data_IF_902930611359
#
_entry.id   IF_902930611359
#
_cell.length_a   1.000
_cell.length_b   1.000
_cell.length_c   1.000
_cell.angle_alpha   90.00
_cell.angle_beta   90.00
_cell.angle_gamma   90.00
#
_symmetry.space_group_name_H-M   'P 1'
#
loop_
_entity.id
_entity.type
_entity.pdbx_description
1 polymer ?
#
# COMPACT_ATOMS: atom_id res chain seq x y z
N UNK A 1 -51.32 -26.52 -22.67
CA UNK A 1 -51.09 -25.67 -23.82
C UNK A 1 -50.74 -24.21 -23.51
N UNK A 2 -49.49 -24.50 -24.41
CA UNK A 2 -49.08 -24.46 -25.83
C UNK A 2 -49.99 -23.50 -26.51
N UNK A 3 -49.57 -22.12 -27.06
CA UNK A 3 -49.82 -21.58 -28.06
C UNK A 3 -48.83 -21.44 -28.43
N UNK A 4 -47.89 -21.78 -30.02
CA UNK A 4 -47.50 -21.45 -30.88
C UNK A 4 -48.27 -20.83 -32.09
N UNK A 5 -47.97 -20.62 -33.35
CA UNK A 5 -47.06 -20.36 -34.12
C UNK A 5 -47.32 -19.06 -34.85
N UNK A 6 -46.42 -18.40 -36.07
CA UNK A 6 -46.07 -18.89 -36.94
C UNK A 6 -45.27 -17.53 -37.58
N UNK A 7 -43.83 -18.24 -38.69
CA UNK A 7 -43.42 -17.77 -40.06
C UNK A 7 -43.02 -16.58 -40.05
N UNK A 8 -41.90 -16.26 -40.92
CA UNK A 8 -41.67 -16.89 -41.86
C UNK A 8 -39.79 -15.94 -42.56
N UNK A 9 -38.74 -16.98 -43.12
CA UNK A 9 -37.72 -16.76 -43.39
C UNK A 9 -37.97 -15.89 -45.45
N UNK A 10 -37.16 -15.54 -45.81
CA UNK A 10 -35.83 -14.81 -46.84
C UNK A 10 -35.89 -13.57 -46.94
N UNK A 11 -34.45 -13.91 -47.20
CA UNK A 11 -33.08 -13.96 -48.40
C UNK A 11 -33.18 -12.85 -49.00
N UNK A 12 -31.60 -12.41 -49.51
CA UNK A 12 -30.74 -11.93 -50.44
C UNK A 12 -31.23 -10.27 -50.76
N UNK A 13 -30.27 -9.07 -50.91
CA UNK A 13 -29.26 -9.19 -51.95
C UNK A 13 -28.38 -7.70 -51.00
N UNK A 14 -27.01 -8.05 -51.88
CA UNK A 14 -25.51 -7.59 -51.50
C UNK A 14 -25.29 -6.38 -52.15
N UNK A 15 -24.77 -5.29 -51.57
CA UNK A 15 -24.00 -4.72 -52.55
C UNK A 15 -22.59 -4.41 -51.21
N UNK A 16 -21.21 -4.09 -51.84
CA UNK A 16 -20.21 -4.20 -50.93
C UNK A 16 -19.90 -2.82 -50.42
N UNK A 17 -19.00 -2.72 -49.66
CA UNK A 17 -17.85 -1.57 -49.45
C UNK A 17 -16.76 -2.10 -48.97
N UNK A 18 -15.30 -2.37 -49.16
CA UNK A 18 -13.97 -2.17 -48.97
C UNK A 18 -13.84 -2.31 -47.66
N UNK A 19 -13.06 -3.14 -47.23
CA UNK A 19 -11.92 -2.54 -45.65
C UNK A 19 -10.80 -3.57 -46.37
N UNK A 20 -9.17 -3.31 -46.70
CA UNK A 20 -8.42 -3.76 -46.62
C UNK A 20 -7.69 -4.80 -45.75
N UNK A 21 -7.06 -5.83 -45.77
CA UNK A 21 -6.20 -6.51 -44.51
C UNK A 21 -4.80 -6.43 -44.66
N UNK A 22 -4.12 -5.32 -43.49
CA UNK A 22 -3.00 -5.81 -43.41
C UNK A 22 -2.06 -6.87 -43.53
N UNK A 23 -1.18 -6.93 -44.00
CA UNK A 23 -0.34 -8.16 -44.20
C UNK A 23 0.40 -8.98 -43.14
N UNK A 24 0.57 -9.77 -42.60
CA UNK A 24 1.13 -10.69 -41.89
C UNK A 24 2.38 -11.23 -42.95
N UNK A 25 3.77 -11.25 -42.09
CA UNK A 25 5.23 -11.50 -43.05
C UNK A 25 5.48 -12.42 -42.28
N UNK A 26 5.05 -13.33 -42.28
CA UNK A 26 5.85 -14.60 -42.09
C UNK A 26 6.77 -14.96 -42.94
N UNK A 27 8.43 -15.18 -43.28
CA UNK A 27 9.38 -16.21 -43.71
C UNK A 27 9.23 -17.20 -43.81
N UNK A 28 8.92 -18.34 -44.23
CA UNK A 28 9.63 -19.63 -44.25
C UNK A 28 10.81 -20.30 -44.12
N UNK A 29 11.37 -21.13 -43.30
CA UNK A 29 12.59 -22.35 -43.43
C UNK A 29 11.74 -23.61 -42.63
N UNK A 30 11.92 -24.29 -43.59
CA UNK A 30 11.37 -25.92 -43.40
C UNK A 30 12.66 -26.89 -42.66
N UNK A 31 12.70 -26.79 -41.88
CA UNK A 31 13.34 -28.47 -41.68
C UNK A 31 12.45 -29.19 -40.48
N UNK A 32 12.40 -30.58 -40.94
CA UNK A 32 11.95 -31.46 -40.55
C UNK A 32 12.72 -32.21 -39.24
N UNK A 33 12.57 -32.62 -38.16
CA UNK A 33 12.86 -33.98 -37.46
C UNK A 33 12.12 -34.22 -35.98
N UNK A 34 12.06 -35.30 -36.09
CA UNK A 34 10.65 -36.10 -35.40
C UNK A 34 11.65 -36.62 -33.81
N UNK A 35 10.51 -36.52 -32.72
CA UNK A 35 10.87 -37.13 -31.18
C UNK A 35 12.22 -37.14 -30.50
N UNK A 36 12.15 -36.96 -29.51
CA UNK A 36 11.48 -37.54 -28.05
C UNK A 36 11.91 -37.29 -26.46
N UNK A 37 11.26 -37.73 -25.41
CA UNK A 37 11.56 -37.14 -24.21
C UNK A 37 12.62 -36.96 -24.14
N UNK A 38 13.23 -37.01 -23.20
CA UNK A 38 14.22 -36.61 -22.15
C UNK A 38 13.96 -35.80 -21.09
N UNK A 39 14.34 -35.89 -19.51
CA UNK A 39 14.44 -35.21 -18.61
C UNK A 39 16.37 -34.84 -18.50
N UNK A 40 16.31 -33.77 -17.87
CA UNK A 40 17.14 -33.27 -17.08
C UNK A 40 17.04 -31.92 -16.99
N UNK A 41 17.33 -31.45 -15.32
CA UNK A 41 18.74 -31.65 -14.38
C UNK A 41 19.30 -30.26 -14.74
N UNK A 42 19.45 -29.50 -14.22
CA UNK A 42 20.55 -28.33 -14.73
C UNK A 42 20.62 -28.31 -13.29
N UNK A 43 22.19 -28.08 -12.72
CA UNK A 43 22.23 -27.42 -11.41
C UNK A 43 23.29 -26.34 -12.17
N UNK A 44 22.62 -25.26 -11.46
CA UNK A 44 23.89 -23.85 -11.80
C UNK A 44 24.90 -23.77 -10.87
N UNK A 45 25.99 -23.50 -11.02
CA UNK A 45 27.07 -23.67 -10.16
C UNK A 45 27.43 -21.91 -10.21
N UNK A 46 27.58 -21.48 -8.79
CA UNK A 46 27.66 -20.07 -8.24
C UNK A 46 29.17 -19.91 -8.99
N UNK A 47 28.81 -18.29 -9.37
CA UNK A 47 29.32 -17.24 -9.84
C UNK A 47 29.22 -15.71 -9.00
N UNK A 48 30.08 -15.35 -8.16
CA UNK A 48 30.16 -14.49 -7.63
C UNK A 48 30.53 -13.19 -8.57
N UNK A 49 29.81 -12.25 -8.38
CA UNK A 49 30.41 -10.92 -8.49
C UNK A 49 29.16 -9.99 -7.93
N UNK A 50 29.88 -9.23 -6.67
CA UNK A 50 29.64 -8.42 -6.08
C UNK A 50 29.43 -7.07 -6.86
N UNK A 51 28.67 -5.96 -7.07
CA UNK A 51 28.72 -4.37 -7.19
C UNK A 51 27.66 -4.00 -6.93
N UNK A 52 27.59 -3.57 -5.53
CA UNK A 52 26.71 -2.49 -4.92
C UNK A 52 27.74 -0.88 -5.16
N UNK A 53 26.89 0.31 -6.04
CA UNK A 53 27.19 1.70 -5.73
C UNK A 53 25.92 2.37 -5.22
N UNK A 54 26.00 2.45 -3.35
CA UNK A 54 25.29 3.33 -3.00
C UNK A 54 26.21 4.60 -2.99
N UNK A 55 25.97 6.00 -3.25
CA UNK A 55 26.55 7.20 -3.08
C UNK A 55 25.65 7.43 -1.59
N UNK A 56 26.82 7.75 -0.68
CA UNK A 56 26.41 8.96 0.44
C UNK A 56 27.38 9.73 0.29
N UNK A 57 26.75 11.07 0.76
CA UNK A 57 27.28 12.48 0.68
C UNK A 57 27.94 12.04 2.73
N UNK A 58 29.04 12.89 3.21
CA UNK A 58 29.51 13.15 4.12
C UNK A 58 29.35 13.75 5.04
N UNK A 59 29.08 13.16 6.14
CA UNK A 59 29.06 13.98 7.65
C UNK A 59 29.93 13.26 8.89
N UNK A 60 31.13 13.82 8.82
CA UNK A 60 32.46 13.35 9.74
C UNK A 60 32.00 12.99 11.21
N UNK A 61 31.89 11.70 12.15
CA UNK A 61 31.71 11.53 13.76
C UNK A 61 33.54 11.12 13.77
N UNK A 62 33.96 11.52 15.06
CA UNK A 62 35.10 11.10 15.21
C UNK A 62 34.90 9.33 16.21
N UNK A 63 35.43 7.99 15.77
CA UNK A 63 35.39 6.72 16.13
C UNK A 63 36.36 7.06 17.72
N UNK A 64 35.44 6.60 18.45
CA UNK A 64 36.90 5.77 19.49
C UNK A 64 36.14 4.23 19.87
N UNK A 65 37.37 4.22 19.82
CA UNK A 65 37.65 1.58 20.00
C UNK A 65 36.57 1.61 20.94
N UNK A 66 36.46 0.55 21.02
CA UNK A 66 36.29 -0.31 22.34
C UNK A 66 36.31 -1.62 21.66
N UNK A 67 37.17 -2.30 22.11
CA UNK A 67 37.85 -3.72 21.96
C UNK A 67 36.43 -4.72 22.82
N UNK A 68 36.33 -5.84 21.75
CA UNK A 68 35.23 -7.13 22.07
C UNK A 68 36.06 -8.23 22.71
N UNK A 69 35.25 -8.46 24.20
CA UNK A 69 35.46 -9.95 24.83
C UNK A 69 34.43 -10.48 24.89
N UNK A 70 34.41 -11.63 24.56
CA UNK A 70 33.36 -12.82 24.76
C UNK A 70 33.04 -13.11 25.98
N UNK A 71 31.53 -13.12 26.15
CA UNK A 71 31.38 -14.31 27.26
C UNK A 71 30.15 -14.53 26.73
N UNK A 72 30.12 -16.08 27.22
CA UNK A 72 28.99 -17.08 27.28
C UNK A 72 27.59 -16.49 27.76
N UNK A 73 26.59 -16.79 27.20
CA UNK A 73 25.36 -17.06 28.05
C UNK A 73 24.66 -16.55 29.06
N UNK A 74 23.42 -16.07 28.10
CA UNK A 74 22.43 -15.15 28.94
C UNK A 74 21.13 -15.27 27.98
N UNK A 75 20.40 -15.79 28.32
CA UNK A 75 18.85 -15.45 27.61
C UNK A 75 18.50 -14.22 27.26
N UNK A 76 18.42 -13.53 26.00
CA UNK A 76 17.95 -12.59 25.83
C UNK A 76 16.43 -13.03 26.13
N UNK A 77 15.75 -11.90 26.94
CA UNK A 77 14.12 -11.80 27.16
C UNK A 77 13.97 -11.27 25.26
N UNK A 78 13.37 -11.95 25.23
CA UNK A 78 13.48 -11.62 23.16
C UNK A 78 11.78 -11.04 23.88
N UNK A 79 12.16 -10.06 23.10
CA UNK A 79 10.38 -9.14 22.87
C UNK A 79 10.02 -10.00 21.88
N UNK A 80 10.63 -10.75 20.67
CA UNK A 80 9.99 -11.41 19.63
C UNK A 80 10.00 -12.83 19.42
N UNK A 81 8.89 -13.24 19.27
CA UNK A 81 8.82 -14.99 19.43
C UNK A 81 7.70 -15.00 17.78
N UNK A 82 8.16 -16.38 17.37
CA UNK A 82 7.51 -16.96 16.04
C UNK A 82 6.17 -16.39 16.26
N UNK A 83 5.63 -15.68 15.03
CA UNK A 83 4.10 -15.86 14.86
C UNK A 83 3.54 -16.82 14.52
N UNK A 84 3.94 -18.18 13.63
CA UNK A 84 3.06 -18.78 12.96
C UNK A 84 2.21 -19.81 13.91
N UNK A 85 1.19 -19.87 13.66
CA UNK A 85 -0.20 -20.41 14.46
C UNK A 85 -0.51 -19.59 16.02
N UNK A 86 0.20 -18.04 15.92
CA UNK A 86 0.23 -17.49 17.43
C UNK A 86 -1.23 -17.20 17.50
N UNK A 87 -1.97 -17.53 18.39
CA UNK A 87 -3.01 -17.37 19.01
C UNK A 87 -3.54 -15.71 19.70
N UNK A 88 -1.79 -15.50 20.06
CA UNK A 88 -1.70 -14.02 20.75
C UNK A 88 -2.53 -13.15 19.66
N UNK A 89 -3.35 -12.97 20.53
CA UNK A 89 -4.34 -11.47 20.02
C UNK A 89 -4.00 -10.60 21.50
N UNK A 90 -4.02 -9.29 20.51
CA UNK A 90 -4.45 -8.64 21.25
C UNK A 90 -5.80 -8.46 22.03
N UNK A 91 -6.11 -8.30 23.43
CA UNK A 91 -7.26 -8.58 24.34
C UNK A 91 -8.04 -7.39 24.49
N UNK A 92 -9.12 -7.30 23.14
CA UNK A 92 -9.70 -6.43 22.69
C UNK A 92 -11.05 -5.55 23.62
N UNK A 93 -10.56 -5.86 24.71
CA UNK A 93 -11.74 -5.30 25.63
C UNK A 93 -10.87 -3.90 26.42
N UNK A 94 -9.72 -3.83 26.19
CA UNK A 94 -9.67 -2.19 26.21
C UNK A 94 -9.49 -1.21 25.40
N UNK A 95 -10.47 -0.49 25.25
CA UNK A 95 -10.84 0.40 24.21
C UNK A 95 -10.15 1.29 23.82
N UNK A 96 -9.90 2.05 23.59
CA UNK A 96 -8.57 3.35 22.53
C UNK A 96 -8.64 4.26 23.64
N UNK A 97 -9.17 4.71 24.87
CA UNK A 97 -8.98 4.98 25.63
C UNK A 97 -8.24 4.81 26.95
N UNK A 98 -7.74 2.97 27.18
CA UNK A 98 -7.01 2.78 28.06
C UNK A 98 -5.91 3.26 27.87
N UNK A 99 -5.28 3.57 28.80
CA UNK A 99 -4.21 3.91 28.91
C UNK A 99 -2.80 2.82 29.27
N UNK A 100 -3.07 1.99 29.15
CA UNK A 100 -2.65 0.49 29.39
C UNK A 100 -2.49 -0.06 27.87
N UNK A 101 -2.64 0.45 27.17
CA UNK A 101 -2.34 0.10 25.75
C UNK A 101 -1.19 1.29 25.17
N UNK A 102 -0.35 1.03 25.04
CA UNK A 102 1.45 1.67 24.31
C UNK A 102 0.82 2.22 23.26
N UNK A 103 0.98 3.40 22.87
CA UNK A 103 0.96 3.79 21.63
C UNK A 103 -0.27 4.82 21.42
N UNK A 104 -1.65 3.90 21.69
CA UNK A 104 -2.92 4.57 20.93
C UNK A 104 -3.53 5.27 21.83
N UNK A 105 -3.35 5.40 23.22
CA UNK A 105 -4.10 6.59 24.06
C UNK A 105 -2.86 8.06 24.03
N UNK A 106 -1.84 7.90 23.21
CA UNK A 106 -0.92 9.05 23.11
C UNK A 106 -1.32 10.55 22.64
N UNK A 107 -0.98 11.72 23.11
CA UNK A 107 -1.52 12.32 22.92
C UNK A 107 -1.56 13.26 21.30
N UNK A 108 -0.18 12.47 20.82
CA UNK A 108 0.22 13.37 19.09
C UNK A 108 -1.11 12.78 18.49
N UNK A 109 -2.03 11.78 19.14
CA UNK A 109 -3.33 10.89 18.45
C UNK A 109 -4.53 11.72 18.72
N UNK A 110 -4.38 12.77 18.90
CA UNK A 110 -5.55 13.81 19.88
C UNK A 110 -6.48 14.05 18.60
N UNK A 111 -6.13 14.47 17.42
CA UNK A 111 -7.29 14.91 16.17
C UNK A 111 -7.33 13.54 15.20
N UNK A 112 -6.82 12.24 15.98
CA UNK A 112 -7.50 11.05 15.15
C UNK A 112 -9.34 11.09 15.43
N UNK A 113 -9.85 10.92 14.31
CA UNK A 113 -12.00 10.93 14.37
C UNK A 113 -11.75 9.36 14.93
N UNK A 114 -12.59 9.01 15.70
CA UNK A 114 -13.26 7.32 16.05
C UNK A 114 -14.25 7.13 14.94
N UNK A 115 -13.71 5.94 14.27
CA UNK A 115 -14.67 4.99 13.36
C UNK A 115 -16.18 4.78 13.66
N UNK A 116 -17.35 5.15 13.35
CA UNK A 116 -18.66 4.71 13.49
C UNK A 116 -18.83 3.10 13.15
N UNK A 117 -18.58 2.52 12.09
CA UNK A 117 -17.80 1.22 11.89
C UNK A 117 -16.49 0.51 12.13
N UNK A 118 -16.21 0.05 13.17
CA UNK A 118 -14.77 -0.32 13.22
C UNK A 118 -14.85 -1.25 12.22
N UNK A 119 -13.34 -1.33 11.72
CA UNK A 119 -12.94 -2.62 11.11
C UNK A 119 -12.15 -3.68 11.30
N UNK A 120 -11.67 -4.90 10.55
CA UNK A 120 -10.71 -5.70 11.24
C UNK A 120 -9.47 -4.81 10.07
N UNK A 121 -8.69 -4.51 10.07
CA UNK A 121 -7.75 -4.33 8.87
C UNK A 121 -6.54 -5.12 9.34
N UNK A 122 -6.10 -5.36 8.21
CA UNK A 122 -4.56 -5.89 8.05
C UNK A 122 -3.75 -4.37 7.41
N UNK A 123 -2.67 -4.17 8.16
CA UNK A 123 -1.81 -3.10 7.84
C UNK A 123 -0.74 -3.73 7.27
N UNK A 124 0.33 -3.79 6.30
CA UNK A 124 1.39 -3.73 5.58
C UNK A 124 2.58 -2.36 5.02
N UNK A 125 3.42 -2.46 4.18
CA UNK A 125 4.03 -1.76 3.59
C UNK A 125 5.50 -2.22 2.70
N UNK A 126 6.26 -1.68 2.38
CA UNK A 126 7.13 -2.17 1.68
C UNK A 126 8.61 -1.43 2.28
N UNK A 127 8.65 -0.63 2.92
CA UNK A 127 9.71 -0.17 3.96
C UNK A 127 10.20 -0.65 4.89
N UNK A 128 9.37 -1.82 5.69
CA UNK A 128 9.63 -2.18 6.34
C UNK A 128 8.71 -2.44 7.46
N UNK A 129 8.40 -2.98 8.71
CA UNK A 129 7.74 -3.03 10.16
C UNK A 129 8.44 -2.37 11.02
N UNK A 130 9.76 -1.87 10.97
CA UNK A 130 10.42 -1.15 11.43
C UNK A 130 10.66 0.55 10.91
N UNK A 131 10.18 0.30 9.96
CA UNK A 131 9.74 2.11 10.02
C UNK A 131 8.43 3.02 10.43
N UNK A 132 9.06 4.38 11.14
CA UNK A 132 8.21 5.35 11.89
C UNK A 132 6.89 5.36 11.09
N UNK A 133 6.54 5.46 9.74
CA UNK A 133 5.32 5.55 9.39
C UNK A 133 4.14 4.96 9.44
N UNK A 134 4.51 3.64 9.27
CA UNK A 134 3.60 2.48 9.82
C UNK A 134 3.51 2.45 11.34
N UNK A 135 4.33 2.14 11.80
CA UNK A 135 4.23 2.09 13.05
C UNK A 135 3.11 3.18 13.99
N UNK A 136 3.27 4.81 13.08
CA UNK A 136 2.40 5.74 13.62
C UNK A 136 0.91 5.61 13.01
N UNK A 137 0.67 4.98 11.49
CA UNK A 137 -0.42 4.59 11.37
C UNK A 137 -1.18 3.51 12.27
N UNK A 138 -0.24 2.55 12.75
CA UNK A 138 -1.18 1.52 13.20
C UNK A 138 -1.36 1.39 14.33
N UNK A 139 -1.28 2.48 15.27
CA UNK A 139 -1.56 3.56 16.34
C UNK A 139 -2.21 3.90 16.09
N UNK A 140 -2.65 4.70 14.88
CA UNK A 140 -3.73 5.81 14.54
C UNK A 140 -4.88 5.44 14.26
N UNK A 141 -4.68 3.96 13.64
CA UNK A 141 -5.73 3.14 13.05
C UNK A 141 -6.71 2.69 14.49
N UNK A 142 -5.75 2.03 15.41
CA UNK A 142 -6.16 1.73 16.64
C UNK A 142 -7.03 2.86 17.48
N UNK A 143 -6.37 4.02 17.52
CA UNK A 143 -6.80 5.25 18.07
C UNK A 143 -8.52 5.37 17.10
N UNK A 144 -9.13 5.05 16.45
CA UNK A 144 -9.85 5.81 15.50
C UNK A 144 -11.17 3.89 16.21
N UNK A 145 -10.43 3.28 16.69
CA UNK A 145 -11.24 1.86 17.03
C UNK A 145 -10.90 0.79 16.29
N UNK A 146 -10.51 1.35 15.00
CA UNK A 146 -10.30 -0.44 14.64
C UNK A 146 -9.64 -1.09 15.25
N UNK A 147 -9.65 -2.79 14.98
CA UNK A 147 -8.69 -3.66 15.27
C UNK A 147 -7.95 -4.47 13.77
N UNK A 148 -6.26 -3.85 14.21
CA UNK A 148 -5.59 -3.92 13.62
C UNK A 148 -4.59 -4.98 13.23
N UNK A 149 -4.32 -5.48 12.75
CA UNK A 149 -2.57 -6.82 12.27
C UNK A 149 -1.91 -5.99 11.18
N UNK A 150 -0.77 -5.56 12.12
CA UNK A 150 0.27 -5.38 11.11
C UNK A 150 1.25 -6.69 11.05
N UNK A 151 1.19 -6.76 9.65
CA UNK A 151 2.32 -7.67 9.01
C UNK A 151 3.24 -7.19 7.43
N UNK A 152 4.56 -6.71 7.96
CA UNK A 152 5.17 -6.21 7.32
C UNK A 152 6.59 -6.93 6.70
N UNK A 153 7.14 -6.08 5.87
CA UNK A 153 8.65 -6.99 5.50
C UNK A 153 9.36 -6.70 6.75
N UNK A 154 10.38 -7.63 6.75
CA UNK A 154 11.70 -7.40 8.08
C UNK A 154 12.96 -6.47 7.58
N UNK A 155 12.62 -6.54 6.11
CA UNK A 155 13.53 -5.39 4.88
C UNK A 155 12.87 -4.33 4.48
N UNK A 156 13.35 -3.39 4.13
CA UNK A 156 13.11 -2.32 2.65
C UNK A 156 12.94 -3.09 1.75
N UNK A 157 11.93 -3.42 0.78
CA UNK A 157 11.22 -3.53 0.01
C UNK A 157 10.49 -2.84 -1.18
N UNK A 158 11.51 -1.70 -1.22
CA UNK A 158 11.04 -0.47 -1.92
C UNK A 158 11.23 -1.11 -3.56
N UNK A 159 10.22 -0.59 -4.70
CA UNK A 159 10.54 -1.13 -6.36
C UNK A 159 10.28 -2.81 -6.36
N UNK A 160 9.87 -3.08 -5.74
CA UNK A 160 9.23 -4.53 -6.24
C UNK A 160 8.08 -4.85 -6.90
N UNK A 161 7.35 -4.03 -7.38
CA UNK A 161 6.01 -3.87 -7.56
C UNK A 161 4.99 -5.14 -6.84
N UNK A 162 4.57 -5.80 -7.94
CA UNK A 162 3.34 -7.37 -7.75
C UNK A 162 4.22 -8.16 -7.23
N UNK A 163 6.07 -8.09 -6.69
CA UNK A 163 6.37 -9.58 -6.93
C UNK A 163 6.06 -10.49 -5.65
N UNK A 164 5.92 -11.54 -5.48
CA UNK A 164 5.70 -12.52 -4.72
C UNK A 164 7.28 -13.11 -4.31
N UNK A 165 8.02 -13.04 -3.10
CA UNK A 165 8.93 -13.82 -2.73
C UNK A 165 8.30 -14.06 -1.49
N UNK A 166 8.97 -15.61 -1.22
CA UNK A 166 8.66 -16.51 0.50
C UNK A 166 9.70 -16.29 0.68
N UNK A 167 9.92 -16.24 2.01
CA UNK A 167 11.71 -16.88 2.90
C UNK A 167 11.84 -18.59 2.15
N UNK A 168 12.74 -18.23 2.40
CA UNK A 168 13.97 -19.97 1.77
C UNK A 168 14.73 -20.40 2.86
N UNK A 169 14.11 -19.94 3.75
CA UNK A 169 14.91 -19.99 5.17
C UNK A 169 14.10 -20.13 6.69
N UNK A 170 13.91 -21.13 7.57
CA UNK A 170 13.12 -20.87 8.88
C UNK A 170 13.38 -19.84 9.83
N UNK A 171 14.69 -19.32 9.07
CA UNK A 171 15.44 -18.25 10.07
C UNK A 171 15.72 -17.01 9.34
N UNK A 172 15.83 -15.24 10.03
CA UNK A 172 16.24 -13.89 9.31
C UNK A 172 17.79 -14.72 8.73
N UNK A 173 18.32 -14.45 8.39
CA UNK A 173 20.01 -14.58 7.66
C UNK A 173 20.71 -13.31 7.22
N UNK A 174 19.66 -11.79 6.91
CA UNK A 174 20.28 -10.95 7.55
C UNK A 174 19.38 -9.97 8.23
N UNK A 175 20.30 -9.14 9.21
CA UNK A 175 19.20 -8.37 9.81
C UNK A 175 18.60 -7.46 9.53
N UNK A 176 17.09 -7.17 9.24
CA UNK A 176 16.16 -6.55 8.99
C UNK A 176 16.65 -4.89 9.29
N UNK A 177 15.74 -3.95 8.62
CA UNK A 177 16.00 -2.75 8.76
C UNK A 177 16.14 -2.54 10.69
N UNK A 178 17.18 -1.67 10.64
CA UNK A 178 16.90 -1.04 12.11
C UNK A 178 17.39 -2.45 13.13
N UNK A 179 18.17 -3.57 12.18
CA UNK A 179 18.25 -5.20 13.76
C UNK A 179 16.67 -4.67 13.97
N UNK A 180 16.05 -4.88 13.69
CA UNK A 180 14.35 -5.02 14.22
C UNK A 180 14.37 -6.53 14.33
N UNK A 181 14.51 -7.24 13.60
CA UNK A 181 14.43 -8.46 13.26
C UNK A 181 15.83 -9.01 12.83
N UNK A 182 16.68 -9.35 14.17
CA UNK A 182 17.98 -9.71 14.08
C UNK A 182 18.37 -10.87 13.40
N UNK A 183 19.49 -11.61 13.31
CA UNK A 183 19.80 -13.11 12.46
C UNK A 183 19.71 -13.74 13.24
N UNK A 184 19.20 -15.18 12.82
CA UNK A 184 18.27 -15.96 13.36
C UNK A 184 16.98 -15.87 14.30
N UNK A 185 16.30 -14.89 14.44
CA UNK A 185 15.28 -14.40 14.57
C UNK A 185 14.17 -15.46 13.82
N UNK A 186 13.29 -15.74 13.85
CA UNK A 186 12.25 -16.45 12.78
C UNK A 186 12.02 -15.58 11.61
N UNK A 187 11.71 -16.40 10.64
CA UNK A 187 11.07 -15.75 9.05
C UNK A 187 9.89 -15.30 9.34
N UNK A 188 9.25 -15.36 10.37
CA UNK A 188 7.76 -14.26 10.51
C UNK A 188 8.00 -14.48 12.59
N UNK A 189 7.41 -12.79 12.69
CA UNK A 189 7.80 -12.85 14.11
C UNK A 189 6.99 -11.42 14.33
N UNK A 190 6.46 -11.63 15.63
CA UNK A 190 5.66 -10.89 16.59
C UNK A 190 6.94 -10.37 17.84
N UNK A 191 6.16 -8.88 18.07
CA UNK A 191 5.78 -8.29 19.41
C UNK A 191 5.18 -8.92 20.50
N UNK A 192 5.93 -9.50 21.56
CA UNK A 192 5.27 -10.16 22.66
C UNK A 192 4.21 -9.27 23.53
N UNK A 193 4.63 -7.66 23.60
CA UNK A 193 3.97 -6.85 24.30
C UNK A 193 2.96 -6.10 23.44
N UNK A 194 2.73 -5.81 21.81
CA UNK A 194 1.59 -5.93 21.20
C UNK A 194 2.02 -7.22 20.02
N UNK A 195 1.17 -7.93 20.48
CA UNK A 195 0.76 -8.89 19.14
C UNK A 195 0.55 -8.68 17.97
N UNK A 196 -0.07 -7.51 17.90
CA UNK A 196 -0.79 -7.00 16.33
C UNK A 196 0.57 -6.52 15.48
N UNK A 197 1.92 -6.20 16.00
CA UNK A 197 2.51 -5.77 15.30
C UNK A 197 3.73 -7.30 14.92
N UNK A 198 3.55 -7.03 13.54
CA UNK A 198 4.21 -8.83 12.95
C UNK A 198 5.63 -8.33 12.30
N UNK A 199 5.97 -8.97 11.75
CA UNK A 199 6.94 -9.04 10.57
C UNK A 199 6.72 -10.26 9.80
N UNK A 200 7.02 -10.42 7.83
CA UNK A 200 7.37 -11.48 7.37
C UNK A 200 8.66 -11.17 6.67
N UNK A 201 9.46 -12.42 6.65
CA UNK A 201 10.58 -12.25 5.63
C UNK A 201 10.44 -12.52 4.39
N UNK A 202 9.54 -11.75 3.52
CA UNK A 202 9.20 -11.29 2.20
C UNK A 202 8.87 -10.11 1.33
N UNK A 203 8.59 -9.97 0.45
CA UNK A 203 8.07 -8.98 -0.56
C UNK A 203 6.79 -8.66 0.23
N UNK A 204 6.30 -7.38 -0.19
CA UNK A 204 4.88 -6.51 0.65
C UNK A 204 3.65 -7.42 0.35
N UNK A 205 3.71 -7.85 -1.09
CA UNK A 205 2.42 -8.62 -1.96
C UNK A 205 2.07 -10.23 -0.81
N UNK A 206 3.45 -10.68 -0.54
CA UNK A 206 4.03 -11.77 -0.06
C UNK A 206 3.34 -11.64 1.55
N UNK A 207 3.77 -10.68 2.19
CA UNK A 207 3.60 -10.13 3.61
C UNK A 207 1.77 -9.89 3.64
N UNK A 208 1.33 -9.39 2.67
CA UNK A 208 -0.49 -9.19 2.46
C UNK A 208 -1.01 -10.82 2.56
N UNK A 209 -0.33 -11.48 1.82
CA UNK A 209 -0.83 -12.80 1.44
C UNK A 209 -0.33 -13.47 2.77
N UNK A 210 0.44 -14.03 3.53
CA UNK A 210 0.92 -14.30 4.90
C UNK A 210 -0.46 -13.66 5.91
N UNK A 211 -0.53 -12.12 5.41
CA UNK A 211 -1.48 -11.95 6.50
C UNK A 211 -3.10 -12.23 6.73
N UNK A 212 -3.41 -12.44 5.20
CA UNK A 212 -5.09 -12.88 4.99
C UNK A 212 -4.93 -14.38 4.96
N UNK A 213 -3.96 -15.25 5.19
CA UNK A 213 -4.01 -16.63 4.43
C UNK A 213 -3.28 -17.12 5.75
N UNK A 214 -2.73 -16.67 7.27
CA UNK A 214 -2.50 -17.16 8.27
C UNK A 214 -2.84 -16.38 9.23
N UNK A 215 -2.12 -15.41 9.61
CA UNK A 215 -1.93 -14.68 10.63
C UNK A 215 -3.57 -13.93 11.05
N UNK A 216 -4.32 -13.57 9.90
CA UNK A 216 -5.91 -12.64 10.48
C UNK A 216 -6.77 -13.80 10.35
N UNK A 217 -6.76 -14.83 10.13
CA UNK A 217 -7.76 -15.83 10.91
C UNK A 217 -7.50 -16.25 12.48
N UNK A 218 -6.27 -15.99 13.27
CA UNK A 218 -5.83 -16.00 14.36
C UNK A 218 -6.11 -14.93 15.12
N UNK A 219 -6.12 -13.89 14.70
CA UNK A 219 -5.99 -12.32 15.39
C UNK A 219 -7.06 -12.24 15.48
N UNK A 220 -8.41 -12.52 14.62
CA UNK A 220 -9.39 -11.92 14.14
C UNK A 220 -10.29 -12.38 14.88
N UNK A 221 -10.12 -14.01 14.92
CA UNK A 221 -11.28 -15.44 15.42
C UNK A 221 -12.41 -15.22 14.61
N UNK A 222 -11.83 -15.07 13.34
CA UNK A 222 -12.50 -15.26 12.16
C UNK A 222 -13.57 -17.04 12.04
N UNK A 223 -14.68 -17.43 12.34
CA UNK A 223 -15.59 -18.32 12.49
C UNK A 223 -15.86 -19.09 11.91
N UNK A 224 -15.34 -18.54 10.36
CA UNK A 224 -15.96 -19.66 9.14
C UNK A 224 -14.67 -19.99 8.20
N UNK A 225 -14.36 -20.97 8.40
CA UNK A 225 -13.64 -21.79 7.46
C UNK A 225 -13.41 -21.93 6.07
N UNK A 226 -14.95 -21.24 5.43
CA UNK A 226 -14.74 -20.39 4.12
C UNK A 226 -14.80 -19.26 3.59
N UNK A 227 -14.09 -18.22 4.80
CA UNK A 227 -14.29 -17.09 4.79
C UNK A 227 -12.96 -16.71 4.07
N UNK A 228 -13.01 -16.17 2.61
CA UNK A 228 -11.82 -16.17 1.82
C UNK A 228 -10.51 -15.06 2.25
N UNK A 229 -11.53 -14.23 3.04
CA UNK A 229 -10.90 -13.14 3.42
C UNK A 229 -10.15 -13.05 5.24
N UNK A 230 -10.98 -14.02 5.66
CA UNK A 230 -10.51 -14.63 7.26
C UNK A 230 -10.52 -12.82 8.14
N UNK A 231 -12.27 -13.23 8.07
CA UNK A 231 -12.79 -12.21 8.60
C UNK A 231 -11.98 -10.19 8.28
N UNK A 232 -11.03 -10.14 7.39
CA UNK A 232 -10.81 -8.46 7.12
C UNK A 232 -11.85 -7.68 6.13
N UNK A 233 -11.58 -6.72 6.70
CA UNK A 233 -12.48 -5.76 5.85
C UNK A 233 -11.57 -4.84 4.38
N UNK A 234 -10.83 -4.85 4.91
CA UNK A 234 -9.70 -3.82 4.54
C UNK A 234 -8.55 -3.98 4.42
N UNK A 235 -7.75 -3.97 3.68
CA UNK A 235 -6.39 -4.08 3.71
C UNK A 235 -5.59 -2.55 2.95
N UNK A 236 -4.49 -2.44 4.56
CA UNK A 236 -3.67 -0.73 4.43
C UNK A 236 -2.50 -0.99 4.04
N UNK A 237 -1.86 -0.33 2.99
CA UNK A 237 -0.63 -0.90 2.90
C UNK A 237 0.12 0.89 2.81
N UNK A 238 0.95 1.01 3.34
CA UNK A 238 1.61 1.99 3.50
C UNK A 238 1.78 2.84 5.22
N UNK A 239 1.99 3.98 5.10
CA UNK A 239 2.31 5.08 4.58
C UNK A 239 3.97 5.02 4.10
N UNK A 240 4.29 4.71 2.61
CA UNK A 240 5.43 4.79 2.33
C UNK A 240 6.03 5.90 2.46
N UNK A 241 7.38 5.71 2.84
CA UNK A 241 8.44 6.35 2.66
C UNK A 241 9.03 7.19 1.25
N UNK A 242 7.85 8.08 0.49
CA UNK A 242 8.33 8.83 -0.86
C UNK A 242 6.74 8.49 -1.29
N UNK A 243 6.48 8.90 -2.09
CA UNK A 243 5.37 9.18 -3.01
C UNK A 243 5.40 7.84 -4.33
N UNK A 244 4.21 7.15 -4.48
CA UNK A 244 4.13 6.82 -5.91
C UNK A 244 3.01 7.30 -6.68
N UNK A 245 3.42 8.59 -7.51
CA UNK A 245 2.93 9.15 -8.46
C UNK A 245 2.88 8.67 -9.68
N UNK A 246 1.80 8.66 -10.21
CA UNK A 246 1.20 8.11 -11.79
C UNK A 246 1.51 6.70 -12.12
N UNK A 247 0.77 6.41 -13.36
CA UNK A 247 1.26 4.79 -13.57
C UNK A 247 2.41 3.91 -13.39
N UNK A 248 3.60 4.58 -13.66
CA UNK A 248 5.14 4.18 -13.73
C UNK A 248 4.84 3.86 -12.29
N UNK A 249 5.24 4.31 -11.26
CA UNK A 249 5.13 4.68 -9.55
C UNK A 249 4.14 3.23 -9.24
N UNK A 250 3.03 3.21 -9.53
CA UNK A 250 1.70 2.71 -9.19
C UNK A 250 2.41 0.70 -9.61
N UNK A 251 2.92 0.73 -10.91
CA UNK A 251 3.58 -0.59 -11.73
C UNK A 251 4.65 -0.90 -10.22
N UNK A 252 5.64 -0.16 -10.37
CA UNK A 252 6.94 -0.41 -9.43
C UNK A 252 6.80 -0.43 -7.99
N UNK A 253 6.12 0.39 -7.38
CA UNK A 253 5.88 0.02 -5.75
C UNK A 253 5.39 -1.04 -5.19
N UNK A 254 6.30 -1.33 -4.15
CA UNK A 254 5.85 -2.75 -3.48
C UNK A 254 4.25 -1.92 -2.79
N UNK A 255 4.65 -1.01 -1.92
CA UNK A 255 2.76 -0.05 -0.95
C UNK A 255 1.86 -0.62 -1.95
N UNK A 256 1.81 -0.05 -3.49
CA UNK A 256 0.75 -0.38 -4.05
C UNK A 256 0.97 -1.55 -4.47
N UNK A 257 1.33 -2.51 -4.83
CA UNK A 257 1.68 -4.06 -4.87
C UNK A 257 1.38 -4.77 -4.11
N UNK A 258 0.64 -4.63 -2.16
CA UNK A 258 1.06 -5.38 -1.61
C UNK A 258 -0.74 -5.09 -1.65
N UNK A 259 -1.18 -3.61 -2.32
CA UNK A 259 -2.67 -3.22 -2.03
C UNK A 259 -3.39 -3.70 -3.31
N UNK A 260 -2.91 -4.04 -4.67
CA UNK A 260 -2.75 -4.60 -5.28
C UNK A 260 -3.47 -6.06 -5.12
N UNK A 261 -2.43 -7.26 -4.78
CA UNK A 261 -2.36 -8.04 -4.66
C UNK A 261 -3.79 -8.26 -3.40
N UNK A 262 -4.17 -7.77 -2.68
CA UNK A 262 -5.14 -7.99 -1.65
C UNK A 262 -6.83 -7.81 -2.39
N UNK A 263 -6.43 -6.49 -3.31
CA UNK A 263 -7.84 -6.39 -4.11
C UNK A 263 -8.01 -7.65 -5.15
N UNK A 264 -7.29 -8.61 -5.77
CA UNK A 264 -7.19 -9.61 -6.42
C UNK A 264 -7.76 -10.56 -5.46
N UNK A 265 -7.51 -10.82 -4.47
CA UNK A 265 -8.13 -11.46 -2.89
C UNK A 265 -9.04 -11.59 -2.51
N UNK A 266 -10.07 -10.69 -3.17
CA UNK A 266 -11.45 -10.16 -2.63
C UNK A 266 -11.34 -9.49 -1.34
N UNK A 267 -10.31 -8.37 -0.94
CA UNK A 267 -10.27 -7.40 0.05
C UNK A 267 -9.97 -6.21 -0.35
N UNK A 268 -11.24 -5.39 -0.23
CA UNK A 268 -10.80 -4.13 -0.43
C UNK A 268 -9.53 -3.59 0.32
N UNK A 269 -8.36 -2.37 -0.48
CA UNK A 269 -7.50 -2.30 -0.53
C UNK A 269 -7.40 -0.75 -0.49
N UNK A 270 -6.46 0.39 0.73
CA UNK A 270 -6.39 1.28 0.13
C UNK A 270 -4.63 1.56 0.48
N UNK A 271 -3.74 2.04 -0.99
CA UNK A 271 -2.32 2.50 -0.48
C UNK A 271 -1.92 4.17 -0.29
N UNK A 272 -1.16 3.88 1.10
CA UNK A 272 -0.72 5.25 1.16
C UNK A 272 0.36 5.54 1.30
N UNK A 273 0.84 6.94 0.84
CA UNK A 273 2.45 7.35 0.06
C UNK A 273 2.82 8.60 0.90
N UNK A 274 3.77 8.94 0.61
CA UNK A 274 3.68 10.07 1.53
C UNK A 274 5.13 10.64 1.17
N UNK A 275 5.69 12.11 0.82
CA UNK A 275 6.86 12.81 0.52
C UNK A 275 7.78 13.02 2.21
N UNK A 276 8.46 12.10 2.61
CA UNK A 276 9.08 12.01 3.66
C UNK A 276 10.09 11.13 3.56
N UNK A 277 11.29 11.74 4.76
CA UNK A 277 12.30 11.05 4.93
C UNK A 277 12.32 9.92 5.44
N UNK A 278 13.48 8.55 5.27
CA UNK A 278 13.45 7.16 5.67
C UNK A 278 13.46 7.97 7.22
N UNK A 279 12.52 6.98 8.10
CA UNK A 279 12.41 7.41 9.55
C UNK A 279 12.10 5.97 10.28
N UNK A 280 13.35 5.63 11.64
CA UNK A 280 12.97 4.33 12.25
C UNK A 280 11.94 4.32 13.22
N UNK A 281 11.21 3.86 13.94
CA UNK A 281 9.98 3.76 14.46
C UNK A 281 10.19 4.35 15.99
N UNK A 282 12.03 4.30 16.29
CA UNK A 282 12.42 4.70 17.31
C UNK A 282 12.49 6.21 17.71
N UNK A 283 12.39 6.88 16.19
CA UNK A 283 12.32 8.30 16.44
C UNK A 283 11.25 8.88 16.34
N UNK A 284 10.07 7.84 16.43
CA UNK A 284 8.39 8.29 17.14
C UNK A 284 8.77 9.11 17.95
N UNK A 285 7.87 10.71 18.00
CA UNK A 285 7.57 11.20 19.14
C UNK A 285 6.10 10.90 18.97
N UNK A 286 5.13 9.86 19.83
CA UNK A 286 3.51 9.57 19.91
C UNK A 286 3.22 10.83 20.72
N UNK A 287 3.79 11.48 21.55
CA UNK A 287 3.16 12.37 22.22
C UNK A 287 3.28 13.82 21.68
N UNK A 288 3.74 14.05 20.25
CA UNK A 288 3.63 15.03 19.71
C UNK A 288 2.52 14.94 18.62
N UNK A 289 1.73 16.01 18.24
CA UNK A 289 0.93 16.03 17.26
C UNK A 289 1.72 16.34 16.39
N UNK A 290 2.46 17.41 16.37
CA UNK A 290 3.90 17.65 15.23
C UNK A 290 4.56 16.99 14.31
N UNK A 291 5.05 15.69 14.98
CA UNK A 291 5.90 14.71 14.37
C UNK A 291 5.44 14.37 13.24
N UNK A 292 6.29 14.26 12.05
CA UNK A 292 5.86 14.24 10.64
C UNK A 292 4.94 12.86 10.32
N UNK A 293 5.51 11.83 10.84
CA UNK A 293 5.01 10.18 10.83
C UNK A 293 3.50 10.16 11.63
N UNK A 294 3.62 10.99 12.54
CA UNK A 294 2.24 11.02 13.27
C UNK A 294 0.95 11.56 12.90
N UNK A 295 1.87 12.79 12.08
CA UNK A 295 0.84 13.82 10.87
C UNK A 295 -0.54 13.13 10.27
N UNK A 296 0.76 12.22 9.40
CA UNK A 296 0.72 10.99 7.79
C UNK A 296 -0.30 10.39 8.76
N UNK A 297 -0.12 9.52 9.68
CA UNK A 297 -0.87 8.64 10.31
C UNK A 297 -2.19 9.12 10.72
N UNK A 298 -2.26 10.13 11.16
CA UNK A 298 -3.51 10.77 11.44
C UNK A 298 -4.73 11.14 10.32
N UNK A 299 -3.87 11.71 9.09
CA UNK A 299 -4.54 11.88 8.16
C UNK A 299 -5.21 10.34 7.61
N UNK A 300 -4.43 9.77 7.41
CA UNK A 300 -3.90 8.71 6.92
C UNK A 300 -5.70 8.01 7.53
N UNK A 301 -5.72 7.66 8.58
CA UNK A 301 -6.34 7.06 9.86
C UNK A 301 -7.99 7.52 9.31
N UNK A 302 -8.03 8.97 9.72
CA UNK A 302 -9.24 9.90 9.32
C UNK A 302 -9.82 9.59 8.02
N UNK A 303 -9.03 9.24 6.88
CA UNK A 303 -8.89 8.86 5.40
C UNK A 303 -9.84 7.44 5.50
N UNK A 304 -9.21 6.59 5.75
CA UNK A 304 -9.84 5.26 6.38
C UNK A 304 -11.31 5.16 7.46
N UNK A 305 -10.99 6.05 7.72
CA UNK A 305 -12.73 6.15 8.80
C UNK A 305 -13.68 6.23 8.20
N UNK A 306 -13.31 7.94 7.86
CA UNK A 306 -14.50 8.24 6.83
C UNK A 306 -14.79 7.59 5.04
N UNK A 307 -13.69 7.07 4.85
CA UNK A 307 -13.98 6.00 3.62
C UNK A 307 -15.29 4.93 4.07
N UNK A 308 -14.57 4.56 5.05
CA UNK A 308 -15.05 3.32 5.39
C UNK A 308 -16.79 3.77 6.04
N UNK A 309 -17.05 4.45 6.68
CA UNK A 309 -18.42 5.07 7.37
C UNK A 309 -18.97 5.77 6.43
N UNK A 310 -18.53 6.11 5.22
CA UNK A 310 -19.54 6.83 4.07
C UNK A 310 -19.98 5.29 3.31
N UNK A 311 -18.99 4.55 2.85
CA UNK A 311 -19.77 3.30 2.35
C UNK A 311 -20.48 2.58 3.16
N UNK A 312 -20.31 2.49 4.54
CA UNK A 312 -21.21 1.39 5.41
C UNK A 312 -22.73 2.91 5.67
N UNK A 313 -22.92 3.65 5.38
CA UNK A 313 -23.97 4.25 6.26
C UNK A 313 -25.08 3.74 6.01
N UNK A 314 -25.40 3.11 4.77
CA UNK A 314 -26.88 2.81 4.43
C UNK A 314 -26.85 1.10 4.95
N UNK A 315 -25.84 0.30 5.08
CA UNK A 315 -25.87 -1.16 5.37
C UNK A 315 -23.90 -1.29 5.95
N UNK A 316 -24.04 -1.71 7.12
CA UNK A 316 -23.14 -1.84 8.05
C UNK A 316 -22.29 -2.97 7.85
N UNK A 317 -22.95 -3.89 6.92
CA UNK A 317 -22.17 -5.33 6.39
C UNK A 317 -21.65 -5.02 5.06
N UNK A 318 -22.19 -3.51 4.49
CA UNK A 318 -21.36 -3.21 2.75
C UNK A 318 -19.78 -2.85 2.90
N UNK A 319 -19.25 -3.30 1.80
CA UNK A 319 -17.78 -3.57 1.54
C UNK A 319 -17.29 -2.00 1.37
N UNK A 320 -16.18 -1.72 2.01
CA UNK A 320 -15.46 -0.42 1.97
C UNK A 320 -15.29 -0.01 0.47
N UNK A 321 -14.93 -1.04 -0.56
CA UNK A 321 -14.72 -1.00 -2.09
C UNK A 321 -15.31 -1.95 -2.81
N UNK A 322 -15.65 -1.27 -4.17
CA UNK A 322 -16.66 -2.82 -4.64
C UNK A 322 -14.78 -3.69 -5.09
N UNK A 323 -15.59 -4.63 -5.80
CA UNK A 323 -14.83 -5.55 -6.13
C UNK A 323 -13.64 -5.10 -7.60
N UNK A 324 -12.26 -5.62 -7.13
CA UNK A 324 -11.77 -5.64 -8.20
C UNK A 324 -11.09 -3.76 -8.16
N UNK A 325 -11.56 -2.82 -7.43
CA UNK A 325 -11.20 -1.56 -6.86
C UNK A 325 -10.37 -1.48 -5.57
N UNK A 326 -9.29 -0.62 -6.06
CA UNK A 326 -8.69 -0.25 -4.81
C UNK A 326 -8.27 1.00 -4.79
N UNK A 327 -7.51 2.17 -3.93
CA UNK A 327 -7.10 3.50 -3.85
C UNK A 327 -5.58 3.54 -3.55
N UNK A 328 -5.42 4.92 -3.94
CA UNK A 328 -3.74 5.14 -4.04
C UNK A 328 -3.79 6.51 -3.24
N UNK A 329 -3.31 7.15 -2.04
CA UNK A 329 -3.32 8.29 -1.98
C UNK A 329 -1.62 8.72 -1.42
N UNK A 330 -1.57 9.85 -1.99
CA UNK A 330 -0.36 10.74 -1.88
C UNK A 330 -0.33 11.78 -1.29
N UNK A 331 0.49 11.91 -0.27
CA UNK A 331 0.87 13.59 0.95
C UNK A 331 1.93 14.13 0.05
N UNK A 332 1.77 15.64 0.11
CA UNK A 332 3.06 16.09 -0.40
C UNK A 332 3.95 16.15 0.58
N UNK A 333 4.84 17.11 0.78
CA UNK A 333 5.82 17.49 1.75
C UNK A 333 4.88 18.06 3.35
N UNK A 334 4.54 17.13 4.56
CA UNK A 334 3.91 18.25 5.58
C UNK A 334 5.07 18.86 6.37
N UNK A 335 4.26 19.22 7.12
CA UNK A 335 5.56 20.07 8.25
C UNK A 335 5.51 18.88 9.12
N UNK A 336 6.84 19.37 10.22
CA UNK A 336 7.87 20.24 10.25
C UNK A 336 9.32 19.81 8.90
N UNK A 337 8.95 18.57 8.36
CA UNK A 337 9.82 18.75 7.02
C UNK A 337 9.68 19.31 6.00
N UNK A 338 8.57 19.36 5.56
CA UNK A 338 7.87 20.52 4.45
C UNK A 338 6.62 22.04 5.12
N UNK A 339 6.01 22.50 3.90
CA UNK A 339 5.72 23.34 4.47
C UNK A 339 3.73 23.67 4.64
N UNK A 340 3.99 22.44 4.21
CA UNK A 340 2.23 22.38 4.27
C UNK A 340 1.85 21.94 5.78
N UNK A 341 0.75 22.75 6.26
CA UNK A 341 0.14 22.75 7.36
C UNK A 341 -1.06 22.26 7.79
N UNK A 342 -1.94 22.47 6.49
CA UNK A 342 -3.43 22.61 6.29
C UNK A 342 -3.49 21.77 4.97
N UNK A 343 -4.10 20.35 4.98
CA UNK A 343 -4.10 19.59 3.90
C UNK A 343 -5.24 19.37 3.10
N UNK A 344 -5.45 20.10 2.07
CA UNK A 344 -6.61 19.76 0.95
C UNK A 344 -7.05 18.61 0.34
N UNK A 345 -8.06 17.97 0.21
CA UNK A 345 -8.15 16.44 -0.21
C UNK A 345 -8.38 16.50 -1.72
N UNK A 346 -7.89 15.99 -2.99
CA UNK A 346 -8.25 16.34 -4.08
C UNK A 346 -8.50 15.04 -4.71
N UNK A 347 -9.76 14.93 -5.47
CA UNK A 347 -9.80 13.32 -6.40
C UNK A 347 -9.14 13.66 -7.40
N UNK A 348 -8.14 12.27 -7.84
CA UNK A 348 -7.50 12.59 -8.78
C UNK A 348 -7.42 11.31 -9.48
N UNK A 349 -6.71 11.50 -10.40
CA UNK A 349 -6.22 10.09 -11.68
C UNK A 349 -4.71 9.86 -11.85
N UNK A 350 -4.64 8.85 -11.95
CA UNK A 350 -3.40 8.65 -11.64
C UNK A 350 -2.36 9.31 -13.23
N UNK A 351 -3.26 9.39 -14.16
CA UNK A 351 -2.24 9.97 -15.30
C UNK A 351 -2.78 11.83 -15.33
N UNK A 352 -1.99 12.25 -15.66
CA UNK A 352 -1.97 13.92 -15.85
C UNK A 352 -0.91 14.51 -15.78
N UNK A 353 0.31 14.80 -16.53
CA UNK A 353 1.48 15.18 -16.33
C UNK A 353 2.23 14.18 -15.41
N UNK A 354 1.66 12.87 -15.29
CA UNK A 354 2.15 11.73 -14.82
C UNK A 354 3.81 11.58 -15.63
N UNK A 355 4.25 11.24 -15.10
CA UNK A 355 6.40 10.81 -15.62
C UNK A 355 6.57 9.17 -15.52
N UNK A 356 7.58 9.45 -16.43
CA UNK A 356 8.51 8.03 -16.68
C UNK A 356 9.79 8.47 -16.43
N UNK A 357 10.37 7.22 -16.15
CA UNK A 357 12.16 7.55 -16.54
C UNK A 357 12.41 7.34 -17.73
N UNK A 358 13.57 8.57 -17.79
CA UNK A 358 14.19 8.00 -19.24
C UNK A 358 15.72 8.22 -18.91
N UNK A 359 16.44 6.94 -19.58
CA UNK A 359 17.99 6.99 -19.42
C UNK A 359 18.57 8.06 -19.84
N UNK A 360 19.89 8.41 -19.15
CA UNK A 360 20.50 9.60 -19.42
C UNK A 360 21.66 9.31 -18.79
N UNK A 361 22.44 9.54 -19.64
CA UNK A 361 24.19 9.78 -18.97
C UNK A 361 24.30 10.84 -18.44
N UNK A 362 24.79 10.35 -16.91
CA UNK A 362 25.77 11.50 -15.80
C UNK A 362 26.87 11.79 -16.44
N UNK A 363 26.99 13.08 -16.60
CA UNK A 363 28.15 14.03 -17.52
C UNK A 363 29.51 13.93 -16.85
N UNK A 364 29.31 13.92 -15.13
CA UNK A 364 30.38 13.82 -14.48
C UNK A 364 31.03 12.38 -14.44
N UNK A 365 29.86 11.71 -13.93
CA UNK A 365 30.94 10.30 -14.09
C UNK A 365 30.72 9.15 -14.90
N UNK A 366 30.15 9.46 -16.25
CA UNK A 366 30.03 8.69 -17.47
C UNK A 366 28.92 7.11 -16.99
N UNK A 367 28.18 7.34 -15.95
CA UNK A 367 27.66 6.40 -15.90
C UNK A 367 26.36 6.37 -16.21
N UNK A 368 25.24 5.28 -16.53
CA UNK A 368 23.63 5.88 -16.43
C UNK A 368 22.88 6.05 -15.52
N UNK A 369 21.80 7.03 -15.79
CA UNK A 369 21.18 7.56 -14.57
C UNK A 369 19.77 7.51 -15.23
N UNK A 370 18.84 7.82 -14.31
CA UNK A 370 17.31 8.89 -14.89
C UNK A 370 17.04 10.26 -14.97
N UNK A 371 15.96 10.28 -15.45
CA UNK A 371 15.67 11.74 -15.62
C UNK A 371 14.43 11.64 -15.78
N UNK A 372 13.14 12.27 -15.33
CA UNK A 372 11.96 12.63 -15.79
C UNK A 372 11.57 12.60 -17.04
N UNK A 373 10.51 11.94 -17.35
CA UNK A 373 9.95 12.19 -18.80
C UNK A 373 8.56 12.08 -19.06
N UNK A 374 8.06 13.26 -19.28
CA UNK A 374 6.45 13.15 -19.53
C UNK A 374 6.36 12.52 -21.22
N UNK A 375 5.85 11.73 -21.13
CA UNK A 375 5.45 11.00 -22.48
C UNK A 375 3.77 11.05 -23.01
N UNK A 376 3.41 11.35 -24.39
CA UNK A 376 2.14 11.05 -23.96
C UNK A 376 1.30 9.40 -23.99
N UNK A 377 2.42 8.60 -23.77
CA UNK A 377 1.74 7.35 -23.72
C UNK A 377 1.04 7.23 -22.18
N UNK A 378 2.44 7.84 -21.13
CA UNK A 378 1.75 7.44 -19.91
C UNK A 378 0.62 8.29 -19.27
N UNK A 379 0.37 9.66 -20.40
CA UNK A 379 -0.61 10.40 -19.81
C UNK A 379 -1.57 10.18 -20.96
N UNK A 380 -2.28 9.14 -21.98
CA UNK A 380 -3.12 9.03 -22.77
C UNK A 380 -4.67 8.60 -21.89
N UNK A 381 -5.64 9.56 -22.51
CA UNK A 381 -6.68 9.04 -21.28
C UNK A 381 -7.71 8.36 -22.57
N UNK A 382 -7.68 6.91 -21.62
CA UNK A 382 -8.23 5.67 -22.43
C UNK A 382 -9.24 5.51 -21.31
N UNK A 383 -9.49 5.31 -20.47
CA UNK A 383 -10.28 5.18 -19.33
C UNK A 383 -10.39 6.00 -18.05
N UNK A 384 -11.80 6.17 -17.25
CA UNK A 384 -11.72 6.60 -16.24
C UNK A 384 -12.31 7.95 -16.52
N UNK A 385 -12.30 8.80 -15.36
CA UNK A 385 -12.62 10.59 -15.51
C UNK A 385 -11.50 11.30 -16.20
N UNK A 386 -11.50 11.58 -17.46
CA UNK A 386 -10.84 12.46 -18.08
C UNK A 386 -10.74 13.84 -17.34
N UNK A 387 -11.76 14.69 -16.91
CA UNK A 387 -11.70 15.35 -16.28
C UNK A 387 -11.19 15.72 -14.76
N UNK A 388 -10.72 14.64 -14.03
CA UNK A 388 -10.07 14.68 -12.88
C UNK A 388 -8.65 15.55 -13.51
N UNK A 389 -7.91 16.29 -11.95
CA UNK A 389 -6.78 16.11 -12.45
C UNK A 389 -5.67 15.54 -11.98
N UNK A 390 -4.09 14.82 -12.86
CA UNK A 390 -3.47 13.91 -12.33
C UNK A 390 -2.60 14.25 -11.12
N UNK A 391 -2.39 13.25 -10.44
CA UNK A 391 -1.96 12.83 -8.77
C UNK A 391 -0.83 13.84 -8.82
N UNK A 392 0.28 13.99 -9.88
CA UNK A 392 1.54 14.09 -10.07
C UNK A 392 1.33 15.58 -10.05
N UNK A 393 0.71 16.41 -10.73
CA UNK A 393 0.75 17.90 -10.36
C UNK A 393 -0.30 18.31 -9.46
N UNK A 394 -1.04 17.23 -8.85
CA UNK A 394 -1.94 17.95 -7.38
C UNK A 394 -0.66 17.75 -6.55
N UNK A 395 -0.08 16.65 -6.18
CA UNK A 395 0.93 17.12 -5.17
C UNK A 395 2.31 17.94 -5.11
N UNK A 396 2.65 17.88 -5.98
CA UNK A 396 4.20 18.79 -6.34
C UNK A 396 3.45 20.37 -6.64
N UNK A 397 2.24 20.75 -7.21
CA UNK A 397 2.38 21.94 -7.32
C UNK A 397 2.46 23.09 -6.25
N UNK A 398 2.73 22.65 -4.48
CA UNK A 398 2.81 23.13 -3.72
C UNK A 398 1.60 23.98 -3.22
N UNK A 399 0.55 23.46 -3.41
CA UNK A 399 -0.82 23.94 -3.02
C UNK A 399 -1.37 23.14 -1.59
N UNK A 400 -0.30 22.66 -1.15
CA UNK A 400 -0.78 21.93 -0.09
C UNK A 400 -1.74 20.85 -0.40
N UNK A 401 -1.88 19.72 -1.14
CA UNK A 401 -2.37 18.87 -1.51
C UNK A 401 -2.47 17.42 -1.63
N UNK A 402 -3.58 16.41 -0.83
CA UNK A 402 -3.24 15.27 -1.16
C UNK A 402 -4.20 14.93 -2.19
N UNK A 403 -3.41 13.99 -3.22
CA UNK A 403 -4.31 12.83 -3.87
C UNK A 403 -4.66 11.67 -3.60
N UNK A 404 -6.26 11.44 -3.84
CA UNK A 404 -7.04 10.10 -3.41
C UNK A 404 -7.19 10.10 -5.23
N UNK A 405 -6.14 8.84 -5.67
CA UNK A 405 -6.82 7.88 -7.04
C UNK A 405 -7.32 6.68 -6.97
N UNK A 406 -8.35 6.32 -7.78
CA UNK A 406 -8.75 5.22 -8.12
C UNK A 406 -8.07 4.19 -9.16
N UNK A 407 -7.65 3.07 -8.57
CA UNK A 407 -7.31 2.43 -9.96
C UNK A 407 -8.49 0.67 -9.51
N UNK A 408 -7.82 0.10 -10.64
CA UNK A 408 -8.73 -1.38 -10.87
C UNK A 408 -7.75 -2.20 -11.39
N UNK A 409 -8.16 -3.61 -11.01
CA UNK A 409 -7.73 -4.74 -11.41
C UNK A 409 -7.67 -5.14 -12.70
N UNK A 410 -9.33 -4.83 -13.15
CA UNK A 410 -9.59 -5.34 -15.02
C UNK A 410 -8.67 -4.10 -15.69
N UNK A 411 -7.91 -4.70 -16.27
CA UNK A 411 -7.07 -3.86 -17.35
C UNK A 411 -7.67 -3.29 -18.59
N UNK A 412 -8.69 -4.86 -19.06
CA UNK A 412 -9.71 -4.80 -20.24
C UNK A 412 -10.98 -4.24 -19.91
N UNK A 413 -11.47 -3.51 -18.54
CA UNK A 413 -12.95 -3.04 -18.66
C UNK A 413 -13.37 -1.85 -19.33
N UNK A 414 -14.00 -1.95 -20.18
CA UNK A 414 -14.67 -1.21 -20.95
C UNK A 414 -15.33 0.47 -20.17
N UNK A 415 -14.92 1.61 -20.72
CA UNK A 415 -15.80 2.75 -20.12
C UNK A 415 -16.77 2.76 -19.14
N UNK A 416 -17.91 1.76 -19.62
CA UNK A 416 -19.34 1.36 -19.27
C UNK A 416 -19.29 0.88 -17.47
N UNK A 417 -18.65 0.34 -16.57
CA UNK A 417 -18.81 -0.49 -16.06
C UNK A 417 -18.05 -0.04 -15.09
N UNK A 418 -17.53 1.67 -14.89
CA UNK A 418 -16.88 2.58 -13.48
C UNK A 418 -18.13 3.60 -13.37
N UNK A 419 -18.98 3.62 -14.07
CA UNK A 419 -19.95 5.10 -14.07
C UNK A 419 -20.19 5.65 -12.48
N UNK A 420 -20.91 4.05 -11.88
CA UNK A 420 -21.61 3.83 -10.38
C UNK A 420 -20.61 4.77 -9.59
N UNK A 421 -19.32 4.08 -9.61
CA UNK A 421 -18.06 4.39 -9.02
C UNK A 421 -17.19 6.09 -8.79
N UNK A 422 -17.69 6.56 -9.51
CA UNK A 422 -17.62 8.11 -9.92
C UNK A 422 -18.35 8.52 -9.54
N UNK A 423 -19.37 9.01 -9.01
CA UNK A 423 -20.81 9.42 -7.87
C UNK A 423 -19.90 9.07 -6.92
N UNK A 424 -20.17 8.02 -6.11
CA UNK A 424 -19.58 7.67 -5.15
C UNK A 424 -18.37 8.48 -4.24
N UNK A 425 -17.51 8.07 -4.99
CA UNK A 425 -16.01 8.72 -4.57
C UNK A 425 -16.11 10.36 -4.94
N UNK A 426 -16.68 10.64 -6.11
CA UNK A 426 -17.04 12.39 -5.97
C UNK A 426 -17.82 13.37 -4.46
N UNK A 427 -19.17 12.18 -3.76
CA UNK A 427 -19.74 12.67 -3.06
C UNK A 427 -18.89 12.86 -1.72
N UNK A 428 -18.00 11.41 -1.34
CA UNK A 428 -17.26 11.65 -0.40
C UNK A 428 -15.98 12.65 -0.48
N UNK A 429 -15.41 12.36 -1.76
CA UNK A 429 -14.66 13.95 -1.38
C UNK A 429 -15.00 15.25 -0.84
N UNK A 430 -15.73 15.32 -1.29
CA UNK A 430 -16.94 16.25 -1.83
C UNK A 430 -17.47 16.95 0.39
N UNK A 431 -17.46 15.95 0.71
CA UNK A 431 -17.77 15.62 2.33
C UNK A 431 -16.92 15.57 3.11
N UNK A 432 -15.82 15.62 3.21
CA UNK A 432 -14.16 15.90 3.62
C UNK A 432 -14.25 16.92 3.25
N UNK A 433 -14.37 18.32 2.07
CA UNK A 433 -14.03 19.34 2.01
C UNK A 433 -15.06 20.10 2.89
N UNK A 434 -16.33 20.00 2.69
CA UNK A 434 -17.11 20.63 3.67
C UNK A 434 -17.15 20.51 5.24
N UNK A 435 -16.75 19.61 5.64
CA UNK A 435 -16.18 19.52 7.07
C UNK A 435 -15.02 20.19 7.71
N UNK A 436 -13.89 20.79 6.61
CA UNK A 436 -12.88 21.83 6.88
C UNK A 436 -13.90 23.45 6.69
N UNK A 437 -14.81 23.56 6.19
CA UNK A 437 -15.27 24.81 6.80
C UNK A 437 -16.46 25.05 7.99
N UNK A 438 -17.10 24.18 8.51
CA UNK A 438 -17.75 24.03 9.39
C UNK A 438 -16.73 24.49 10.86
N UNK A 439 -15.67 24.65 10.94
CA UNK A 439 -14.75 24.58 12.29
C UNK A 439 -14.59 26.13 12.46
N UNK A 440 -14.99 27.14 11.61
CA UNK A 440 -14.36 28.71 11.39
C UNK A 440 -15.59 29.55 12.03
N UNK A 441 -17.19 28.94 12.20
CA UNK A 441 -18.19 30.40 12.41
C UNK A 441 -18.64 30.01 13.41
N UNK A 442 -18.34 29.45 14.51
CA UNK A 442 -18.93 29.76 15.77
C UNK A 442 -17.90 29.89 16.89
N UNK A 443 -17.54 31.16 17.26
CA UNK A 443 -17.44 32.27 18.29
C UNK A 443 -17.05 33.73 18.18
N UNK A 444 -18.46 33.86 17.79
CA UNK A 444 -18.73 35.15 18.89
C UNK A 444 -19.77 36.38 18.30
N UNK A 445 -21.21 35.67 19.23
CA UNK A 445 -22.01 36.38 19.68
C UNK A 445 -22.85 36.34 20.46
N UNK A 446 -22.55 36.91 21.97
CA UNK A 446 -22.52 37.13 23.27
C UNK A 446 -21.80 38.10 24.02
N UNK A 447 -22.61 39.18 23.98
CA UNK A 447 -22.53 40.79 25.04
C UNK A 447 -21.87 41.97 24.21
N UNK A 448 -22.69 42.66 23.88
CA UNK A 448 -23.12 44.10 24.66
C UNK A 448 -24.31 44.21 23.42
#
# INVERSE_FOLDING_TARGET
MKFFPLLTAALVSSAAISATPLQARQASSSSSAAATSTQDSFSSSSSSSGSGSSATSSASASASSATSTSSSGSSTNSSIINSYNSTLSYNSTATANSSDVYGVSAAGFANVKSASNPLNIVLTNDDSWGSANIRALYYALRRAGHRVLMVAPSHNQSGKGGTVVLPASLNITSAGRGGFAPVGAPFAGLNVTDPGLRYFNGTPAACAGWALDHDAQYFFNATSRNDSTAGVDLVVSGPNEGTNLGPFLYTLSGTIGASYFAVERNVPAIAFSASTDVRQYTSLNLSDVDDESVKIATYSANFVSTVADNAKASNSSARVLPLGIGLTVNYPEIAPTGNCTDLEWVHTRLTGKAIIDRFVVNSTTGLPTYANYVSEGVNACLAGNCSLPGETDVVENGNCQASASIYSVDYDAPTNATQDLVAALTSGIQSLNSNGTASNSSANSTSA
#
